data_IF_627728471693
#
_entry.id   IF_627728471693
#
_cell.length_a   1.000
_cell.length_b   1.000
_cell.length_c   1.000
_cell.angle_alpha   90.00
_cell.angle_beta   90.00
_cell.angle_gamma   90.00
#
_symmetry.space_group_name_H-M   'P 1'
#
loop_
_entity.id
_entity.type
_entity.pdbx_description
1 polymer ?
#
# COMPACT_ATOMS: atom_id res chain seq x y z
N UNK A 1 -28.50 -11.92 -0.07
CA UNK A 1 -27.08 -11.48 0.13
C UNK A 1 -26.62 -11.77 1.57
N UNK A 2 -25.91 -12.36 2.06
CA UNK A 2 -25.15 -12.42 3.39
C UNK A 2 -24.38 -11.59 3.52
N UNK A 3 -24.71 -10.93 4.57
CA UNK A 3 -23.63 -9.95 5.27
C UNK A 3 -22.98 -10.37 5.98
N UNK A 4 -21.63 -10.40 5.54
CA UNK A 4 -20.51 -10.59 6.64
C UNK A 4 -20.28 -9.90 7.58
N UNK A 5 -20.21 -10.48 8.93
CA UNK A 5 -20.25 -9.72 10.24
C UNK A 5 -18.35 -9.67 10.39
N UNK A 6 -17.83 -8.75 10.84
CA UNK A 6 -16.65 -8.48 11.26
C UNK A 6 -16.03 -8.11 12.53
N UNK A 7 -15.60 -8.50 13.79
CA UNK A 7 -15.37 -8.24 14.67
C UNK A 7 -15.75 -9.69 15.60
N UNK A 8 -15.42 -9.53 16.84
CA UNK A 8 -15.10 -10.22 17.82
C UNK A 8 -16.92 -10.95 18.24
N UNK A 9 -17.56 -10.20 18.34
CA UNK A 9 -19.21 -10.77 18.49
C UNK A 9 -19.32 -11.33 17.24
N UNK A 10 -19.10 -11.51 16.07
CA UNK A 10 -19.64 -12.18 15.13
C UNK A 10 -18.56 -12.69 14.18
N UNK A 11 -17.31 -13.58 14.46
CA UNK A 11 -16.41 -13.98 14.16
C UNK A 11 -16.73 -15.07 12.78
N UNK A 12 -16.20 -15.00 11.74
CA UNK A 12 -16.48 -16.53 10.64
C UNK A 12 -15.28 -16.95 11.00
N UNK A 13 -15.04 -18.16 10.16
CA UNK A 13 -13.80 -19.03 10.58
C UNK A 13 -12.45 -17.91 9.89
N UNK A 14 -12.89 -16.98 9.24
CA UNK A 14 -11.35 -16.32 8.19
C UNK A 14 -11.34 -14.90 9.00
N UNK A 15 -12.02 -14.61 10.42
CA UNK A 15 -11.72 -13.57 11.24
C UNK A 15 -10.42 -13.89 11.53
N UNK A 16 -9.80 -12.66 11.61
CA UNK A 16 -8.28 -12.66 12.36
C UNK A 16 -8.90 -11.68 13.51
N UNK A 17 -8.33 -12.39 14.77
CA UNK A 17 -8.15 -11.17 15.88
C UNK A 17 -7.19 -10.37 15.81
N UNK A 18 -7.51 -9.18 16.09
CA UNK A 18 -6.72 -7.97 16.26
C UNK A 18 -6.05 -7.61 17.57
N UNK A 19 -4.96 -7.95 17.62
CA UNK A 19 -3.99 -6.79 18.77
C UNK A 19 -4.01 -5.37 19.36
N UNK A 20 -4.27 -4.89 18.19
CA UNK A 20 -4.37 -3.28 18.33
C UNK A 20 -5.78 -2.87 18.27
N UNK A 21 -6.20 -1.30 18.90
CA UNK A 21 -7.50 -1.07 18.58
C UNK A 21 -7.58 0.00 17.67
N UNK A 22 -8.78 -0.40 16.98
CA UNK A 22 -9.40 0.69 15.79
C UNK A 22 -9.60 1.73 16.38
N UNK A 23 -9.39 2.81 15.53
CA UNK A 23 -9.83 3.83 15.72
C UNK A 23 -10.68 4.57 14.24
N UNK A 24 -11.65 5.53 14.40
CA UNK A 24 -12.31 6.10 13.03
C UNK A 24 -11.72 7.33 13.13
N UNK A 25 -11.26 8.00 12.27
CA UNK A 25 -10.89 9.53 11.69
C UNK A 25 -11.81 9.88 10.61
N UNK A 26 -12.77 11.16 11.23
CA UNK A 26 -13.66 11.66 9.87
C UNK A 26 -12.48 12.83 9.29
N UNK A 27 -12.52 12.87 8.03
CA UNK A 27 -11.83 13.53 7.26
C UNK A 27 -12.98 14.84 6.50
N UNK A 28 -14.18 14.69 7.02
CA UNK A 28 -14.81 15.45 6.47
C UNK A 28 -15.76 14.78 5.13
N UNK A 29 -15.09 13.94 4.56
CA UNK A 29 -15.59 13.49 3.51
C UNK A 29 -15.96 11.71 3.53
N UNK A 30 -14.90 10.93 4.29
CA UNK A 30 -14.94 9.89 4.74
C UNK A 30 -14.64 9.71 5.84
N UNK A 31 -14.98 8.58 6.58
CA UNK A 31 -14.29 8.34 7.91
C UNK A 31 -12.90 7.11 7.17
N UNK A 32 -11.48 7.31 7.97
CA UNK A 32 -10.90 6.65 7.50
C UNK A 32 -10.20 5.71 9.09
N UNK A 33 -10.46 4.41 8.75
CA UNK A 33 -10.09 3.53 10.00
C UNK A 33 -8.23 3.28 9.89
N UNK A 34 -7.90 3.31 11.63
CA UNK A 34 -6.63 3.44 11.83
C UNK A 34 -6.18 2.41 13.09
N UNK A 35 -4.91 2.11 13.38
CA UNK A 35 -5.18 1.38 14.32
C UNK A 35 -3.34 2.05 15.07
N UNK A 36 -2.90 2.10 16.07
CA UNK A 36 -2.08 2.75 16.63
C UNK A 36 -0.94 1.76 17.73
N UNK A 37 0.20 2.01 17.19
CA UNK A 37 1.12 1.52 17.96
C UNK A 37 2.30 2.36 18.65
N UNK A 38 2.64 1.93 20.21
CA UNK A 38 4.29 2.77 20.26
C UNK A 38 3.79 4.36 21.21
N UNK A 39 4.98 4.89 21.42
CA UNK A 39 4.61 6.31 22.08
C UNK A 39 4.54 7.67 21.95
N UNK A 40 4.07 8.66 22.11
CA UNK A 40 4.51 10.01 21.82
C UNK A 40 5.39 10.33 21.32
N UNK A 41 6.20 10.13 22.64
CA UNK A 41 7.67 10.76 22.54
C UNK A 41 8.69 10.21 21.43
N UNK A 42 8.58 9.23 20.51
CA UNK A 42 9.14 8.24 19.45
C UNK A 42 8.34 9.51 17.99
N UNK A 43 9.80 9.41 16.87
CA UNK A 43 9.21 9.70 15.60
C UNK A 43 7.95 9.06 14.79
N UNK A 44 6.88 9.59 14.23
CA UNK A 44 6.36 9.33 13.70
C UNK A 44 6.29 8.21 12.43
N UNK A 45 5.62 7.21 11.96
CA UNK A 45 5.82 6.32 10.79
C UNK A 45 3.97 6.15 10.46
N UNK A 46 3.28 6.63 9.48
CA UNK A 46 2.49 6.07 8.71
C UNK A 46 2.71 4.82 7.63
N UNK A 47 1.80 3.74 7.58
CA UNK A 47 1.90 2.46 6.96
C UNK A 47 0.42 2.14 6.32
N UNK A 48 0.95 2.15 5.10
CA UNK A 48 -0.81 2.65 4.12
C UNK A 48 -0.35 1.02 3.05
N UNK A 49 -1.21 0.41 3.38
CA UNK A 49 -1.62 -1.07 3.06
C UNK A 49 -1.95 -1.25 1.69
N UNK A 50 -1.60 -2.19 0.65
CA UNK A 50 -1.36 -2.37 -0.68
C UNK A 50 -2.89 -2.67 -0.71
N UNK A 51 -2.99 -3.03 -2.20
CA UNK A 51 -4.84 -3.29 -2.47
C UNK A 51 -5.18 -4.63 -2.12
N UNK A 52 -6.55 -4.83 -1.67
CA UNK A 52 -6.67 -6.22 -0.93
C UNK A 52 -6.07 -5.97 0.91
N UNK A 53 -5.31 -5.15 0.91
CA UNK A 53 -5.04 -5.47 2.34
C UNK A 53 -6.21 -4.24 3.66
N UNK A 54 -5.64 -4.52 4.95
CA UNK A 54 -5.95 -3.77 6.11
C UNK A 54 -4.64 -3.85 6.72
N UNK A 55 -4.67 -2.59 7.58
CA UNK A 55 -4.15 -1.94 8.24
C UNK A 55 -3.36 -3.18 9.15
N UNK A 56 -4.47 -4.16 9.50
CA UNK A 56 -3.58 -5.69 10.59
C UNK A 56 -2.79 -6.35 9.40
N UNK A 57 -2.63 -5.90 8.25
CA UNK A 57 -1.50 -6.99 7.47
C UNK A 57 -0.38 -5.99 7.93
N UNK A 58 -0.33 -5.20 8.79
CA UNK A 58 1.41 -5.18 9.39
C UNK A 58 1.34 -5.38 11.03
N UNK A 59 0.30 -5.87 11.54
CA UNK A 59 0.21 -6.47 12.87
C UNK A 59 1.27 -6.45 13.31
N UNK A 60 1.64 -7.86 12.83
CA UNK A 60 3.64 -8.38 12.85
C UNK A 60 5.04 -7.38 13.18
N UNK A 61 4.79 -6.28 12.03
CA UNK A 61 5.79 -5.31 12.06
C UNK A 61 5.56 -3.88 12.93
N UNK A 62 4.15 -3.60 13.31
CA UNK A 62 3.77 -2.82 14.29
C UNK A 62 4.58 -2.16 15.46
N UNK A 63 4.32 -4.23 16.21
CA UNK A 63 4.92 -4.22 17.13
C UNK A 63 6.45 -3.86 17.32
N UNK A 64 6.94 -4.63 16.62
CA UNK A 64 8.47 -4.18 16.26
C UNK A 64 9.38 -2.92 16.10
N UNK A 65 7.95 -2.16 14.72
CA UNK A 65 8.48 -0.97 14.62
C UNK A 65 8.24 -0.06 16.20
N UNK A 66 7.48 -0.16 16.87
CA UNK A 66 6.51 0.35 18.10
C UNK A 66 7.80 0.71 19.25
N UNK A 67 9.04 -0.36 19.37
CA UNK A 67 10.28 -0.11 19.56
C UNK A 67 10.90 1.55 19.50
N UNK A 68 10.92 1.91 18.15
CA UNK A 68 11.39 3.26 17.35
C UNK A 68 10.58 4.30 17.00
N UNK A 69 9.23 3.68 17.14
CA UNK A 69 8.49 5.21 16.22
C UNK A 69 7.38 4.76 17.01
N UNK A 70 6.36 6.07 17.12
CA UNK A 70 4.80 6.24 17.06
C UNK A 70 3.92 5.38 15.37
N UNK A 71 3.68 4.35 15.86
CA UNK A 71 3.23 3.74 14.56
C UNK A 71 1.44 4.06 14.19
N UNK A 72 1.38 4.35 13.15
CA UNK A 72 -0.21 4.83 12.61
C UNK A 72 -0.07 3.40 11.12
N UNK A 73 -1.07 2.77 11.13
CA UNK A 73 -1.75 1.99 10.29
C UNK A 73 -2.82 2.22 10.00
N UNK A 74 -2.84 2.25 8.46
CA UNK A 74 -4.70 3.10 8.27
C UNK A 74 -5.37 2.02 6.81
N UNK A 75 -6.65 1.87 7.37
CA UNK A 75 -6.98 1.32 5.90
C UNK A 75 -7.52 2.54 4.50
N UNK A 76 -7.14 2.06 4.07
CA UNK A 76 -7.47 3.09 2.12
C UNK A 76 -9.26 3.09 2.25
N UNK A 77 -9.46 4.43 1.97
CA UNK A 77 -11.17 4.04 1.12
C UNK A 77 -11.43 3.11 0.63
N UNK A 78 -12.70 2.23 0.51
CA UNK A 78 -12.98 1.21 -0.12
C UNK A 78 -12.03 -0.21 0.75
N UNK A 79 -11.43 -0.14 1.05
CA UNK A 79 -10.46 -1.24 2.35
C UNK A 79 -10.72 -1.18 3.10
N UNK A 80 -10.71 -2.41 4.44
CA UNK A 80 -10.94 -2.72 5.38
C UNK A 80 -12.02 -2.02 5.81
N UNK A 81 -12.47 -1.41 6.85
CA UNK A 81 -13.49 -0.06 7.97
C UNK A 81 -13.42 0.50 7.24
N UNK A 82 -12.83 1.35 5.98
CA UNK A 82 -12.69 2.57 5.90
C UNK A 82 -14.09 2.83 5.13
N UNK A 83 -14.10 3.83 4.83
CA UNK A 83 -15.67 4.07 3.53
C UNK A 83 -15.38 3.77 2.43
N UNK A 84 -16.76 3.36 1.78
CA UNK A 84 -16.20 2.57 0.62
C UNK A 84 -17.22 3.69 -0.59
N UNK A 85 -16.45 4.21 -1.14
CA UNK A 85 -16.87 5.54 -2.09
C UNK A 85 -16.61 5.20 -3.87
N UNK A 86 -17.63 4.24 -4.00
CA UNK A 86 -17.91 3.37 -5.37
C UNK A 86 -17.83 4.98 -6.19
N UNK A 87 -16.46 4.87 -7.82
CA UNK A 87 -16.19 5.89 -8.19
C UNK A 87 -15.50 6.96 -7.81
N UNK A 88 -14.68 7.03 -7.07
CA UNK A 88 -13.80 8.14 -6.49
C UNK A 88 -12.55 7.67 -5.96
N UNK A 89 -12.14 6.40 -6.53
CA UNK A 89 -11.13 5.80 -6.27
C UNK A 89 -9.83 5.74 -6.84
N UNK A 90 -8.94 7.04 -6.47
CA UNK A 90 -7.80 7.81 -7.45
C UNK A 90 -7.03 7.94 -6.35
N UNK A 91 -5.49 7.75 -6.99
CA UNK A 91 -4.77 8.10 -5.92
C UNK A 91 -4.81 9.62 -5.25
N UNK A 92 -4.91 10.40 -6.35
CA UNK A 92 -5.47 11.83 -5.92
C UNK A 92 -6.02 11.87 -4.47
N UNK A 93 -7.46 11.20 -4.27
CA UNK A 93 -8.31 11.05 -3.46
C UNK A 93 -7.71 10.58 -2.33
N UNK A 94 -6.83 9.78 -2.22
CA UNK A 94 -6.74 8.49 -1.13
C UNK A 94 -5.07 9.42 -0.72
N UNK A 95 -4.61 9.76 -1.67
CA UNK A 95 -3.55 10.56 -1.16
C UNK A 95 -4.03 12.30 -0.04
N UNK A 96 -5.02 12.83 -0.64
CA UNK A 96 -5.77 14.12 0.01
C UNK A 96 -6.18 13.25 1.11
N UNK A 97 -6.75 12.24 1.84
CA UNK A 97 -7.03 11.62 2.57
C UNK A 97 -5.94 11.25 3.63
N UNK A 98 -4.82 10.79 3.72
CA UNK A 98 -3.60 10.80 4.26
C UNK A 98 -3.38 11.94 4.71
N UNK A 99 -3.19 12.88 3.53
CA UNK A 99 -2.83 14.33 4.29
C UNK A 99 -3.60 15.28 5.17
N UNK A 100 -4.87 14.71 5.42
CA UNK A 100 -6.03 15.47 6.41
C UNK A 100 -5.39 14.40 7.48
N UNK A 101 -5.26 13.19 7.47
CA UNK A 101 -4.82 12.03 8.39
C UNK A 101 -3.65 12.81 9.08
N UNK A 102 -2.33 12.61 8.53
CA UNK A 102 -1.38 13.42 9.14
C UNK A 102 -1.27 14.57 9.47
N UNK A 103 -2.53 15.53 8.79
CA UNK A 103 -2.64 17.16 9.15
C UNK A 103 -3.20 17.02 10.87
N UNK A 104 -4.64 16.61 10.91
CA UNK A 104 -5.33 16.36 12.05
C UNK A 104 -4.83 15.10 13.34
N UNK A 105 -4.71 13.83 12.56
CA UNK A 105 -4.40 12.78 13.80
C UNK A 105 -3.24 12.75 14.45
N UNK A 106 -1.96 12.68 13.10
CA UNK A 106 -0.51 12.20 13.62
C UNK A 106 0.00 13.99 13.81
N UNK A 107 -0.45 14.95 13.32
CA UNK A 107 -0.29 16.39 13.36
C UNK A 107 1.51 17.04 13.82
N UNK A 108 2.32 16.40 13.18
CA UNK A 108 3.99 16.16 13.00
C UNK A 108 4.31 15.59 11.91
N UNK A 109 5.76 16.15 11.47
CA UNK A 109 6.39 15.00 10.36
C UNK A 109 6.65 13.69 10.12
N UNK A 110 6.30 12.89 9.15
CA UNK A 110 6.47 11.32 9.69
C UNK A 110 7.19 10.73 8.75
N UNK A 111 7.16 9.41 8.96
CA UNK A 111 7.91 8.52 7.73
C UNK A 111 6.81 8.33 7.11
N UNK A 112 6.64 7.84 5.79
CA UNK A 112 5.65 7.10 5.59
C UNK A 112 6.47 6.00 4.73
N UNK A 113 5.38 4.13 4.87
CA UNK A 113 5.76 3.69 4.26
C UNK A 113 4.39 2.27 3.46
N UNK A 114 4.76 1.92 2.83
CA UNK A 114 3.77 1.79 1.82
C UNK A 114 3.66 0.15 1.01
N UNK A 115 3.35 -0.63 0.90
CA UNK A 115 3.28 -1.75 -0.06
C UNK A 115 2.56 -1.58 -1.36
N UNK A 116 3.08 -2.02 -2.56
CA UNK A 116 2.50 -1.84 -3.66
C UNK A 116 1.69 -0.62 -3.95
N UNK A 117 0.25 -0.28 -3.88
CA UNK A 117 -0.56 0.77 -4.02
C UNK A 117 -0.33 1.33 -3.59
N UNK A 118 0.22 1.13 -1.69
CA UNK A 118 0.37 1.67 -0.88
C UNK A 118 1.63 2.79 -1.26
N UNK A 119 2.93 1.84 -1.82
CA UNK A 119 4.05 2.46 -2.20
C UNK A 119 3.73 3.56 -3.24
N UNK A 120 2.60 3.58 -4.38
CA UNK A 120 2.09 4.54 -5.12
C UNK A 120 1.92 5.64 -4.05
N UNK A 121 1.21 5.65 -3.33
CA UNK A 121 0.61 6.48 -2.04
C UNK A 121 1.93 7.44 -1.14
N UNK A 122 2.89 6.64 -1.16
CA UNK A 122 3.98 6.85 -0.44
C UNK A 122 4.89 7.56 -1.29
N UNK A 123 4.72 7.53 -2.76
CA UNK A 123 5.48 8.46 -3.88
C UNK A 123 4.57 9.69 -3.98
N UNK A 124 3.39 9.06 -4.13
CA UNK A 124 1.97 10.69 -4.16
C UNK A 124 2.62 11.53 -2.92
N UNK A 125 2.58 11.04 -1.55
CA UNK A 125 2.86 11.79 -0.67
C UNK A 125 4.08 12.24 -0.50
N UNK A 126 5.04 11.87 -1.19
CA UNK A 126 6.86 12.62 -1.19
C UNK A 126 6.78 13.69 -2.08
N UNK A 127 5.69 13.84 -2.81
CA UNK A 127 5.93 14.36 -4.50
C UNK A 127 4.73 15.75 -3.67
N UNK A 128 3.37 15.29 -3.52
CA UNK A 128 2.60 16.67 -3.38
C UNK A 128 1.79 17.25 -1.93
N UNK A 129 2.28 16.23 -0.96
CA UNK A 129 2.25 16.48 0.29
C UNK A 129 2.73 17.82 0.71
N UNK A 130 2.29 18.62 1.65
CA UNK A 130 2.59 20.00 1.66
C UNK A 130 4.36 19.72 2.61
N UNK A 131 4.96 20.87 1.84
CA UNK A 131 6.70 20.48 2.56
C UNK A 131 6.41 20.37 3.76
N UNK A 132 7.75 19.23 4.43
CA UNK A 132 7.90 19.31 5.67
C UNK A 132 6.84 17.64 6.80
N UNK A 133 5.87 17.87 5.82
CA UNK A 133 4.78 16.88 5.77
C UNK A 133 5.64 15.86 6.29
N UNK A 134 6.20 14.62 5.01
CA UNK A 134 6.85 13.90 4.91
C UNK A 134 8.49 13.99 5.14
N UNK A 135 9.03 12.86 6.18
CA UNK A 135 10.19 13.30 6.24
C UNK A 135 11.16 12.68 5.75
N UNK A 136 10.32 11.27 5.34
CA UNK A 136 11.17 10.09 4.38
C UNK A 136 10.17 9.60 3.65
N UNK A 137 9.91 8.70 2.95
CA UNK A 137 9.16 7.68 1.84
C UNK A 137 9.66 6.37 1.55
N UNK A 138 9.08 5.51 1.88
CA UNK A 138 9.33 3.72 2.21
C UNK A 138 8.16 3.82 0.82
N UNK A 139 9.08 3.19 -0.43
CA UNK A 139 8.09 2.63 -1.51
C UNK A 139 8.77 1.30 -1.54
N UNK A 140 7.65 0.16 -0.65
CA UNK A 140 8.06 -1.11 -0.80
C UNK A 140 6.88 -1.96 -1.81
N UNK A 141 8.17 -2.29 -2.96
CA UNK A 141 7.37 -2.81 -4.04
C UNK A 141 6.27 -2.31 -4.51
N UNK A 142 6.49 -1.15 -5.48
CA UNK A 142 5.20 -0.20 -5.60
C UNK A 142 5.24 -0.76 -7.38
N UNK A 143 3.91 -0.46 -7.83
CA UNK A 143 3.92 -1.04 -8.93
C UNK A 143 3.64 0.55 -10.17
N UNK A 144 5.22 1.72 -9.79
CA UNK A 144 5.46 2.76 -10.51
C UNK A 144 5.21 2.54 -11.76
N UNK A 145 5.05 3.44 -12.84
CA UNK A 145 4.96 3.46 -14.23
C UNK A 145 3.39 2.02 -14.90
N UNK A 146 4.06 0.66 -14.28
CA UNK A 146 3.61 -0.19 -14.53
C UNK A 146 1.96 -0.61 -13.80
N UNK A 147 1.21 0.29 -13.43
CA UNK A 147 -0.14 0.52 -12.69
C UNK A 147 -0.44 1.70 -13.64
N UNK A 148 -0.28 2.10 -14.65
CA UNK A 148 -0.66 3.19 -15.76
C UNK A 148 -1.42 2.60 -16.61
N UNK A 149 -2.19 2.88 -17.26
CA UNK A 149 -2.42 2.20 -18.88
C UNK A 149 -1.48 2.58 -20.14
N UNK A 150 -1.19 3.90 -19.86
CA UNK A 150 -0.05 4.31 -21.14
C UNK A 150 1.14 5.21 -19.90
N UNK A 151 1.88 4.18 -19.58
CA UNK A 151 3.22 4.84 -18.55
C UNK A 151 4.16 5.18 -19.81
N UNK A 152 4.63 6.29 -19.08
CA UNK A 152 6.07 7.19 -19.75
C UNK A 152 7.46 5.87 -20.21
N UNK A 153 7.16 4.77 -18.80
CA UNK A 153 8.15 3.72 -19.32
C UNK A 153 8.07 2.28 -19.13
N UNK A 154 8.60 1.68 -19.83
CA UNK A 154 8.37 0.43 -19.55
C UNK A 154 6.70 -0.50 -19.93
N UNK A 155 6.67 -1.48 -19.46
CA UNK A 155 5.23 -2.40 -19.60
C UNK A 155 4.10 -1.42 -18.53
N UNK A 156 2.85 -1.49 -19.20
CA UNK A 156 1.96 -1.24 -18.68
C UNK A 156 0.58 -2.38 -18.04
N UNK A 157 -0.09 -1.97 -17.59
CA UNK A 157 -0.78 -2.76 -16.72
C UNK A 157 -1.53 -3.92 -17.56
N UNK A 158 -2.04 -3.35 -18.83
CA UNK A 158 -2.34 -4.31 -19.90
C UNK A 158 -1.32 -5.31 -20.28
N UNK A 159 0.11 -4.95 -19.88
CA UNK A 159 0.95 -5.87 -20.24
C UNK A 159 1.37 -6.92 -19.82
N UNK A 160 1.01 -6.78 -17.58
CA UNK A 160 1.23 -7.65 -17.02
C UNK A 160 0.29 -8.41 -16.17
N UNK A 161 0.08 -9.51 -15.42
CA UNK A 161 -0.58 -10.20 -14.94
C UNK A 161 -1.48 -9.62 -14.02
N UNK A 162 -1.09 -8.29 -14.06
CA UNK A 162 -1.95 -7.39 -12.81
C UNK A 162 -3.51 -6.69 -13.89
N UNK A 163 -3.86 -6.93 -14.80
CA UNK A 163 -5.00 -6.88 -15.67
C UNK A 163 -6.02 -7.75 -15.22
N UNK A 164 -5.30 -9.01 -15.36
CA UNK A 164 -6.22 -9.80 -15.23
C UNK A 164 -6.54 -10.61 -13.87
N UNK A 165 -5.60 -10.54 -12.90
CA UNK A 165 -6.08 -10.06 -11.43
C UNK A 165 -6.83 -9.32 -10.77
N UNK A 166 -7.21 -8.00 -11.57
CA UNK A 166 -7.78 -6.94 -10.88
C UNK A 166 -9.37 -7.23 -11.69
N UNK A 167 -8.91 -7.75 -13.19
CA UNK A 167 -10.91 -8.26 -13.71
C UNK A 167 -11.35 -9.30 -12.73
N UNK A 168 -10.16 -10.05 -12.35
CA UNK A 168 -11.25 -11.40 -10.90
C UNK A 168 -11.33 -10.55 -9.95
N UNK A 169 -10.73 -9.57 -9.18
CA UNK A 169 -10.89 -8.87 -8.37
C UNK A 169 -12.49 -8.47 -8.00
N UNK A 170 -12.30 -7.73 -9.57
CA UNK A 170 -13.86 -6.87 -10.07
C UNK A 170 -15.01 -7.52 -9.80
N UNK A 171 -14.43 -8.97 -9.98
CA UNK A 171 -16.06 -10.15 -10.65
C UNK A 171 -16.28 -10.61 -9.20
N UNK A 172 -15.37 -11.10 -8.20
CA UNK A 172 -15.40 -11.95 -7.18
C UNK A 172 -15.36 -11.27 -5.97
N UNK A 173 -14.82 -10.00 -5.32
CA UNK A 173 -14.65 -9.70 -4.00
C UNK A 173 -15.49 -9.04 -4.03
N UNK A 174 -15.54 -8.59 -2.29
CA UNK A 174 -16.60 -7.80 -1.62
C UNK A 174 -17.29 -8.27 -1.11
N UNK A 175 -18.53 -8.10 -0.47
CA UNK A 175 -19.48 -8.18 0.62
C UNK A 175 -20.54 -9.20 -0.21
N UNK A 176 -20.22 -9.04 -1.31
CA UNK A 176 -21.28 -9.60 -2.17
C UNK A 176 -20.85 -10.96 -2.61
N UNK A 177 -20.26 -12.28 -1.78
CA UNK A 177 -19.68 -13.03 -1.41
C UNK A 177 -20.88 -14.21 -1.63
N UNK A 178 -21.01 -15.26 -1.78
CA UNK A 178 -21.07 -16.59 -1.63
C UNK A 178 -19.68 -17.41 -1.91
N UNK A 179 -20.24 -18.55 -0.88
CA UNK A 179 -19.07 -19.92 -0.50
C UNK A 179 -18.98 -20.36 -2.59
N UNK A 180 -19.81 -20.29 -3.04
CA UNK A 180 -19.92 -20.51 -4.30
C UNK A 180 -19.26 -19.66 -5.62
N UNK A 181 -18.79 -18.91 -5.18
CA UNK A 181 -18.21 -17.32 -5.59
C UNK A 181 -16.79 -17.73 -5.24
N UNK A 182 -16.64 -17.80 -3.97
CA UNK A 182 -15.55 -18.42 -3.72
C UNK A 182 -14.65 -19.54 -4.06
N UNK A 183 -14.75 -20.33 -4.52
CA UNK A 183 -14.70 -21.59 -5.90
C UNK A 183 -14.65 -21.07 -6.87
N UNK A 184 -15.32 -20.10 -7.23
CA UNK A 184 -15.28 -20.07 -8.87
C UNK A 184 -14.06 -19.21 -9.20
N UNK A 185 -13.89 -18.15 -8.18
CA UNK A 185 -12.66 -17.16 -7.86
C UNK A 185 -11.42 -17.76 -7.63
N UNK A 186 -11.20 -19.06 -6.85
CA UNK A 186 -10.06 -19.85 -6.75
C UNK A 186 -9.68 -20.13 -7.80
N UNK A 187 -10.86 -20.92 -8.79
CA UNK A 187 -10.37 -21.78 -9.97
C UNK A 187 -10.21 -20.82 -11.07
N UNK A 188 -10.28 -19.32 -11.24
CA UNK A 188 -10.23 -18.92 -12.24
C UNK A 188 -8.76 -18.01 -11.82
N UNK A 189 -8.49 -17.43 -10.27
CA UNK A 189 -7.32 -17.08 -10.23
C UNK A 189 -6.11 -18.65 -10.22
N UNK A 190 -6.31 -19.13 -9.79
CA UNK A 190 -5.65 -20.27 -10.47
C UNK A 190 -5.09 -21.07 -11.55
N UNK A 191 -5.29 -20.57 -12.48
CA UNK A 191 -4.95 -20.39 -14.35
C UNK A 191 -4.13 -18.84 -14.39
N UNK A 192 -4.19 -18.20 -13.51
CA UNK A 192 -3.76 -17.01 -13.84
C UNK A 192 -1.98 -17.61 -13.29
N UNK A 193 -2.12 -17.45 -11.91
CA UNK A 193 -0.90 -17.57 -10.99
C UNK A 193 -0.27 -18.96 -10.63
N UNK A 194 1.34 -18.85 -10.87
CA UNK A 194 2.14 -20.25 -10.63
C UNK A 194 1.38 -21.01 -9.15
N UNK A 195 1.62 -21.88 -9.28
CA UNK A 195 1.05 -22.83 -8.25
C UNK A 195 1.99 -22.59 -7.23
N UNK A 196 2.55 -22.14 -6.95
CA UNK A 196 3.58 -22.03 -5.68
C UNK A 196 2.94 -20.82 -5.43
N UNK A 197 2.92 -19.80 -5.48
CA UNK A 197 2.36 -18.54 -5.39
C UNK A 197 0.61 -18.47 -5.17
N UNK A 198 -0.16 -19.41 -5.59
CA UNK A 198 -1.61 -19.60 -5.22
C UNK A 198 -1.80 -20.82 -4.37
N UNK A 199 -0.62 -21.06 -4.10
CA UNK A 199 -0.85 -22.35 -2.62
C UNK A 199 -0.47 -21.53 -1.77
N UNK A 200 0.68 -20.63 -1.63
CA UNK A 200 0.88 -19.55 -0.69
C UNK A 200 -0.25 -18.63 -0.07
N UNK A 201 -1.19 -18.36 -0.68
CA UNK A 201 -2.23 -17.29 -0.96
C UNK A 201 -3.81 -17.97 -0.40
N UNK A 202 -3.61 -18.67 -0.89
CA UNK A 202 -5.20 -19.22 -0.98
C UNK A 202 -5.45 -21.05 -0.85
N UNK A 203 -4.18 -21.95 -0.63
CA UNK A 203 -4.17 -23.11 -0.57
C UNK A 203 -4.93 -23.79 0.39
N UNK A 204 -5.47 -23.07 1.91
CA UNK A 204 -6.28 -23.81 2.88
C UNK A 204 -7.53 -23.36 3.21
N UNK A 205 -7.97 -21.65 2.43
CA UNK A 205 -8.79 -20.51 2.46
C UNK A 205 -10.11 -21.93 1.82
N UNK A 206 -10.85 -21.71 3.14
CA UNK A 206 -12.52 -22.37 2.94
C UNK A 206 -13.34 -21.21 2.39
N UNK A 207 -13.45 -20.31 2.98
CA UNK A 207 -14.22 -18.77 2.43
C UNK A 207 -12.98 -18.19 2.28
N UNK A 208 -13.49 -16.69 1.88
CA UNK A 208 -12.80 -15.54 1.34
C UNK A 208 -11.52 -14.86 2.50
N UNK A 209 -10.85 -14.90 2.60
CA UNK A 209 -10.10 -14.21 3.73
C UNK A 209 -10.46 -13.03 3.89
N UNK A 210 -10.65 -12.53 5.29
CA UNK A 210 -11.31 -10.96 6.05
C UNK A 210 -11.26 -9.88 5.35
N UNK A 211 -9.94 -9.75 5.02
CA UNK A 211 -8.95 -8.51 3.98
C UNK A 211 -9.59 -8.78 2.64
N UNK A 212 -10.28 -9.43 2.03
CA UNK A 212 -10.95 -9.96 0.90
C UNK A 212 -12.62 -9.56 0.52
N UNK A 213 -13.03 -9.85 2.14
CA UNK A 213 -14.48 -9.74 2.47
C UNK A 213 -14.61 -8.04 2.37
N UNK A 214 -13.85 -7.28 3.14
CA UNK A 214 -13.68 -5.97 3.38
C UNK A 214 -13.54 -5.00 2.17
N UNK A 215 -12.89 -5.70 0.96
CA UNK A 215 -12.54 -4.92 -0.26
C UNK A 215 -13.79 -4.25 -0.95
N UNK A 216 -13.69 -3.35 -1.43
CA UNK A 216 -14.97 -2.61 -2.32
C UNK A 216 -14.03 -2.91 -4.02
N UNK A 217 -15.13 -4.31 -4.71
CA UNK A 217 -14.63 -4.28 -5.87
C UNK A 217 -14.19 -3.36 -6.91
N UNK A 218 -14.71 -2.02 -6.99
CA UNK A 218 -14.95 -0.99 -7.30
C UNK A 218 -13.37 0.09 -7.47
N UNK A 219 -12.52 -0.49 -6.79
CA UNK A 219 -11.13 0.00 -6.67
C UNK A 219 -10.75 -0.67 -7.80
N UNK A 220 -10.88 -2.28 -7.92
CA UNK A 220 -10.11 -3.27 -9.01
C UNK A 220 -10.74 -2.39 -10.26
N UNK A 221 -11.97 -2.37 -10.24
CA UNK A 221 -12.89 -1.54 -11.83
C UNK A 221 -11.63 -0.31 -11.99
N UNK A 222 -11.39 0.24 -11.12
CA UNK A 222 -10.53 1.49 -11.16
C UNK A 222 -9.23 1.55 -11.74
N UNK A 223 -8.46 0.48 -11.34
CA UNK A 223 -7.03 -0.14 -11.79
C UNK A 223 -7.54 -0.41 -13.33
N UNK A 224 -8.38 -1.39 -13.99
CA UNK A 224 -8.92 -1.56 -15.06
C UNK A 224 -9.47 -0.69 -16.22
N UNK A 225 -10.09 0.13 -15.76
CA UNK A 225 -10.13 1.72 -16.50
C UNK A 225 -9.05 2.50 -16.08
N UNK A 226 -8.35 2.83 -15.55
CA UNK A 226 -7.02 3.51 -15.53
C UNK A 226 -7.55 4.50 -14.41
N UNK A 227 -8.46 5.04 -14.05
CA UNK A 227 -9.31 5.83 -13.11
C UNK A 227 -8.45 6.10 -12.13
N UNK A 228 -7.71 5.35 -11.78
CA UNK A 228 -7.12 5.16 -10.28
C UNK A 228 -5.97 6.50 -10.83
N UNK A 229 -5.21 5.93 -11.66
CA UNK A 229 -3.74 7.06 -12.00
C UNK A 229 -4.19 7.93 -13.20
N UNK A 230 -5.39 8.39 -13.41
CA UNK A 230 -6.06 9.04 -14.54
C UNK A 230 -5.37 10.36 -14.13
N UNK A 231 -5.31 10.94 -13.43
CA UNK A 231 -4.73 12.28 -13.04
C UNK A 231 -3.83 12.47 -12.11
N UNK A 232 -2.95 11.49 -12.25
CA UNK A 232 -1.63 10.72 -11.82
C UNK A 232 -0.51 10.74 -12.33
N UNK A 233 0.23 10.69 -13.12
CA UNK A 233 0.89 11.06 -13.80
C UNK A 233 2.45 10.92 -12.84
N UNK A 234 2.67 9.26 -12.96
CA UNK A 234 4.02 8.71 -12.07
C UNK A 234 5.69 9.60 -12.45
N UNK A 235 5.94 9.96 -13.90
CA UNK A 235 6.73 10.73 -14.32
C UNK A 235 6.79 12.23 -13.91
N UNK A 236 5.79 12.71 -13.63
CA UNK A 236 5.78 14.12 -13.30
C UNK A 236 5.70 13.82 -11.90
N UNK A 237 4.90 12.91 -11.20
CA UNK A 237 5.46 13.00 -9.92
C UNK A 237 6.32 12.70 -9.43
N UNK A 238 7.17 11.74 -9.49
CA UNK A 238 8.35 10.97 -9.67
C UNK A 238 9.53 12.40 -9.38
N UNK A 239 9.11 13.54 -10.58
CA UNK A 239 10.49 15.22 -10.80
C UNK A 239 9.98 15.71 -9.59
N UNK A 240 8.75 15.07 -8.88
CA UNK A 240 8.53 16.59 -7.79
C UNK A 240 8.52 15.55 -6.03
N UNK A 241 9.37 14.72 -6.03
CA UNK A 241 9.78 14.50 -4.62
C UNK A 241 10.28 15.53 -3.51
N UNK A 242 10.23 15.80 -2.82
CA UNK A 242 10.68 16.85 -1.76
C UNK A 242 11.28 15.69 -0.68
N UNK A 243 11.60 14.88 -0.36
CA UNK A 243 12.37 14.10 1.07
C UNK A 243 12.72 12.79 0.30
N UNK A 244 13.65 11.99 1.24
CA UNK A 244 14.95 10.90 0.78
C UNK A 244 13.68 10.07 0.50
N UNK A 245 13.92 8.85 -0.02
CA UNK A 245 13.24 7.86 -0.66
C UNK A 245 14.25 6.68 -0.01
N UNK A 246 13.65 5.39 0.36
CA UNK A 246 13.67 4.14 0.39
C UNK A 246 12.98 3.54 -0.95
N UNK A 247 13.56 2.59 -1.88
CA UNK A 247 12.74 1.71 -2.81
C UNK A 247 12.90 0.84 -2.65
N UNK A 248 12.31 -0.08 -2.22
CA UNK A 248 12.50 -1.92 -2.06
C UNK A 248 11.87 -2.85 -3.11
N UNK A 249 13.10 -3.45 -3.89
CA UNK A 249 12.35 -3.88 -4.63
C UNK A 249 12.12 -5.69 -4.39
N UNK A 250 11.36 -6.38 -4.67
CA UNK A 250 10.95 -7.96 -4.58
C UNK A 250 11.04 -8.67 -5.21
N UNK A 251 10.94 -9.94 -5.24
CA UNK A 251 11.17 -11.36 -6.18
C UNK A 251 9.73 -10.70 -7.60
N UNK A 252 10.52 -10.87 -8.79
CA UNK A 252 9.80 -10.67 -9.72
C UNK A 252 10.17 -12.08 -10.31
N UNK A 253 9.08 -12.58 -11.30
CA UNK A 253 8.74 -13.82 -11.60
C UNK A 253 7.82 -13.66 -13.25
N UNK A 254 8.12 -14.34 -14.59
CA UNK A 254 7.64 -14.49 -15.74
C UNK A 254 6.48 -15.44 -15.32
N UNK A 255 4.75 -15.12 -15.63
CA UNK A 255 3.96 -16.39 -15.79
C UNK A 255 4.58 -17.28 -17.05
N UNK A 256 4.25 -18.84 -16.52
CA UNK A 256 4.93 -19.57 -17.55
C UNK A 256 4.45 -20.03 -18.41
N UNK A 257 2.90 -19.51 -18.57
CA UNK A 257 1.91 -19.50 -19.29
C UNK A 257 1.62 -18.25 -20.13
N UNK A 258 1.89 -17.30 -20.15
CA UNK A 258 1.70 -16.00 -20.72
C UNK A 258 2.76 -15.40 -21.13
N UNK A 259 4.03 -15.40 -20.41
CA UNK A 259 5.43 -14.44 -20.52
C UNK A 259 5.14 -13.35 -19.93
N UNK A 260 4.34 -13.15 -19.01
CA UNK A 260 3.57 -12.28 -18.98
C UNK A 260 5.21 -11.57 -17.46
N UNK A 261 4.93 -10.84 -17.30
CA UNK A 261 5.86 -10.44 -15.81
C UNK A 261 5.05 -10.37 -14.38
N UNK A 262 5.77 -11.35 -13.54
CA UNK A 262 5.02 -10.96 -12.28
C UNK A 262 5.88 -10.24 -11.54
N UNK A 263 5.52 -9.06 -11.01
CA UNK A 263 6.96 -8.49 -10.87
C UNK A 263 6.24 -6.68 -11.07
N UNK A 264 6.62 -5.66 -9.81
CA UNK A 264 5.68 -4.68 -9.82
C UNK A 264 6.74 -3.65 -11.08
N UNK A 265 7.65 -3.65 -10.92
CA UNK A 265 8.51 -2.84 -12.20
C UNK A 265 9.39 -3.72 -12.89
N UNK A 266 9.49 -2.98 -13.82
CA UNK A 266 11.17 -3.66 -15.17
C UNK A 266 12.34 -2.77 -14.59
N UNK A 267 13.61 -3.42 -14.92
CA UNK A 267 14.38 -2.56 -14.41
C UNK A 267 14.56 -1.21 -15.53
N UNK A 268 14.38 -1.23 -16.85
CA UNK A 268 13.85 0.47 -17.24
C UNK A 268 13.64 0.86 -16.56
N UNK A 269 11.65 0.56 -15.69
CA UNK A 269 11.10 1.52 -15.00
C UNK A 269 12.08 1.93 -13.60
N UNK A 270 13.15 1.15 -13.04
CA UNK A 270 13.90 1.32 -12.23
C UNK A 270 14.54 2.40 -12.52
N UNK A 271 14.98 1.95 -13.28
CA UNK A 271 16.64 3.37 -13.71
C UNK A 271 15.76 4.48 -13.84
N UNK A 272 14.53 4.78 -14.52
CA UNK A 272 13.71 5.95 -14.65
C UNK A 272 13.25 6.21 -13.40
N UNK A 273 13.09 5.88 -12.24
CA UNK A 273 12.49 5.87 -10.95
C UNK A 273 13.40 6.47 -10.07
N UNK A 274 14.76 6.15 -10.10
CA UNK A 274 16.09 6.76 -9.51
C UNK A 274 16.58 7.95 -9.93
N UNK A 275 16.38 7.57 -11.20
CA UNK A 275 16.46 9.28 -11.97
C UNK A 275 15.86 10.40 -12.27
N UNK A 276 14.60 10.27 -12.01
CA UNK A 276 13.65 10.82 -12.08
C UNK A 276 13.67 11.93 -10.08
N UNK A 277 13.97 10.69 -9.38
CA UNK A 277 13.90 10.99 -7.92
C UNK A 277 15.37 11.66 -7.75
N UNK A 278 16.04 11.28 -7.88
CA UNK A 278 17.99 11.75 -8.03
C UNK A 278 17.49 13.15 -8.55
N UNK A 279 16.72 13.83 -9.44
CA UNK A 279 17.01 14.68 -10.58
C UNK A 279 16.02 15.77 -10.00
N UNK A 280 15.36 15.33 -8.49
CA UNK A 280 14.98 16.29 -7.60
C UNK A 280 16.20 17.04 -6.22
N UNK A 281 17.20 16.27 -6.62
CA UNK A 281 18.37 16.30 -5.40
C UNK A 281 17.95 15.47 -4.46
N UNK A 282 16.87 14.95 -4.07
CA UNK A 282 16.51 13.88 -3.15
C UNK A 282 17.40 12.86 -3.17
N UNK A 283 18.01 12.28 -2.21
CA UNK A 283 18.71 11.13 -1.71
C UNK A 283 17.58 9.68 -1.47
N UNK A 284 18.36 9.17 -2.76
CA UNK A 284 17.33 8.01 -3.21
C UNK A 284 17.96 6.59 -2.67
N UNK A 285 17.74 5.61 -2.42
CA UNK A 285 18.18 4.66 -1.61
C UNK A 285 17.59 3.23 -2.55
N UNK A 286 18.40 2.31 -2.94
CA UNK A 286 17.86 1.05 -3.37
C UNK A 286 17.97 -0.37 -3.21
N UNK A 287 17.13 -0.68 -2.65
CA UNK A 287 17.66 -2.37 -1.89
C UNK A 287 16.61 -3.45 -2.78
N UNK A 288 17.53 -4.47 -2.94
CA UNK A 288 16.76 -5.35 -4.19
C UNK A 288 16.60 -6.60 -3.50
N UNK A 289 15.53 -7.39 -3.23
CA UNK A 289 14.98 -8.66 -2.21
C UNK A 289 14.63 -9.57 -3.38
N UNK A 290 15.52 -10.08 -4.14
CA UNK A 290 15.18 -11.15 -5.30
C UNK A 290 14.15 -12.49 -4.74
N UNK A 291 14.60 -12.83 -3.73
CA UNK A 291 14.21 -13.89 -2.92
C UNK A 291 12.64 -13.58 -1.90
N UNK A 292 12.62 -12.07 -1.66
CA UNK A 292 11.55 -11.69 -0.84
C UNK A 292 10.37 -11.83 -1.39
N UNK A 293 9.39 -12.52 -0.88
CA UNK A 293 7.44 -11.95 -1.31
C UNK A 293 7.03 -10.62 -1.41
N UNK A 294 6.20 -10.37 -2.28
CA UNK A 294 5.56 -8.94 -2.45
C UNK A 294 5.60 -8.24 -0.66
N UNK A 295 5.12 -9.00 0.28
CA UNK A 295 4.34 -8.10 1.49
C UNK A 295 6.04 -9.20 2.37
N UNK A 296 6.76 -8.08 2.33
CA UNK A 296 8.13 -8.01 3.05
C UNK A 296 7.83 -8.02 4.22
N UNK A 297 6.72 -7.12 5.03
CA UNK A 297 6.47 -6.86 6.56
C UNK A 297 5.68 -7.68 7.12
N UNK A 298 5.05 -8.52 6.71
CA UNK A 298 4.04 -9.66 6.93
C UNK A 298 5.07 -11.36 6.62
N UNK A 299 5.85 -11.26 5.55
CA UNK A 299 6.53 -11.93 5.33
C UNK A 299 7.59 -12.58 6.42
N UNK A 300 8.69 -11.25 6.70
CA UNK A 300 9.62 -10.97 7.28
C UNK A 300 9.92 -9.78 7.93
N UNK A 301 8.59 -9.96 9.23
CA UNK A 301 8.32 -8.33 9.87
C UNK A 301 9.88 -7.93 10.41
N UNK A 302 10.96 -8.73 10.67
CA UNK A 302 12.15 -8.35 11.17
C UNK A 302 13.03 -7.74 10.25
N UNK A 303 13.14 -8.23 9.11
CA UNK A 303 14.20 -7.71 8.13
C UNK A 303 13.49 -6.65 7.70
N UNK A 304 11.78 -6.12 7.51
CA UNK A 304 11.39 -4.86 7.06
C UNK A 304 11.39 -3.97 8.08
N UNK A 305 11.60 -4.42 9.62
CA UNK A 305 12.36 -3.19 10.69
C UNK A 305 13.39 -3.02 10.35
N UNK A 306 14.21 -3.85 10.06
CA UNK A 306 15.56 -3.27 10.08
C UNK A 306 15.88 -2.87 8.96
N UNK A 307 15.76 -3.07 7.99
CA UNK A 307 15.30 -1.96 6.87
C UNK A 307 14.93 -0.93 7.10
N UNK A 308 13.44 -0.66 7.37
CA UNK A 308 13.65 0.63 8.01
C UNK A 308 14.40 1.85 9.10
N UNK A 309 14.48 0.95 9.98
CA UNK A 309 15.39 1.59 11.08
C UNK A 309 16.59 1.94 10.86
N UNK A 310 17.62 1.12 9.91
CA UNK A 310 18.61 1.60 9.44
C UNK A 310 18.66 2.47 8.51
N UNK A 311 17.53 2.52 7.45
CA UNK A 311 17.58 3.87 6.59
C UNK A 311 16.72 5.25 7.37
N UNK A 312 16.65 5.16 8.46
CA UNK A 312 15.80 6.59 9.29
C UNK A 312 16.78 6.66 9.99
N UNK A 313 18.28 6.39 10.29
CA UNK A 313 19.00 6.89 10.74
C UNK A 313 19.58 7.57 9.54
N UNK A 314 19.55 7.60 8.43
CA UNK A 314 19.94 8.82 7.73
C UNK A 314 19.20 9.68 7.16
N UNK A 315 18.29 9.96 7.74
CA UNK A 315 17.00 10.89 7.82
C UNK A 315 17.18 12.35 8.67
N UNK A 316 17.11 13.47 8.03
CA UNK A 316 16.89 14.54 8.94
C UNK A 316 16.13 14.38 9.99
N UNK A 317 16.21 14.62 11.36
CA UNK A 317 15.64 14.70 12.48
C UNK A 317 13.90 15.50 12.26
N UNK A 318 13.21 14.41 12.86
CA UNK A 318 11.80 15.03 13.07
C UNK A 318 11.86 16.87 13.69
N UNK A 319 12.58 16.92 14.57
CA UNK A 319 12.59 18.36 14.68
C UNK A 319 13.24 19.50 13.33
N UNK A 320 14.34 19.04 12.88
CA UNK A 320 14.87 19.59 11.86
C UNK A 320 13.36 19.49 10.59
N UNK A 321 12.75 18.71 10.36
CA UNK A 321 11.96 18.95 9.53
C UNK A 321 10.81 19.20 9.78
N UNK A 322 10.49 19.87 11.02
CA UNK A 322 9.25 20.27 11.14
C UNK A 322 9.53 22.15 11.68
N UNK A 323 10.78 22.34 11.80
CA UNK A 323 11.22 23.58 11.73
C UNK A 323 11.17 24.45 10.10
N UNK A 324 11.37 23.25 9.10
CA UNK A 324 11.13 24.14 7.91
C UNK A 324 9.89 23.46 7.33
N UNK A 325 9.25 23.07 7.66
CA UNK A 325 8.01 22.56 6.81
C UNK A 325 6.47 23.27 7.76
N UNK A 326 5.30 22.53 7.16
CA UNK A 326 4.02 23.14 7.42
C UNK A 326 3.52 23.03 9.28
N UNK A 327 4.61 22.18 9.69
CA UNK A 327 4.17 22.24 11.16
C UNK A 327 4.91 23.21 12.19
N UNK A 328 5.58 24.09 11.27
CA UNK A 328 6.42 24.92 11.99
C UNK A 328 5.98 26.03 12.89
N UNK A 329 4.64 26.24 13.06
CA UNK A 329 3.61 27.03 13.72
C UNK A 329 3.00 26.28 14.52
N UNK A 330 2.70 25.08 14.85
CA UNK A 330 1.93 24.59 15.36
C UNK A 330 2.22 23.43 17.17
#
# INVERSE_FOLDING_TARGET
MQKYSFGPENPDITYVPHKYKEHLFDTGEIKLNYATAGTKDKPAIVLIPAQTESWWGYEAAMGLLSERFQVFAVDLRGQGRSSRTPGRYTFDNMGNDLVRFITFVVARPVVVSGLSSGGVLSAWLSAYAPHGMVRGAVYEDPPLFSCELTPAFGPSIRQTILSEVFELRSIYLGDQWCVGDWEKYKNAIREVFPPSLFQAMFGAAIEPPQNYKEYDPEWARACIKGTISASCDHAQMLSHVKCPVLFTRHASFLATLTGSSIGVVSDEQMEQIEKLVKGTGQPFTFLSFPEMGHLMHSIDPELYVRTINDWEKTLPTEAETREKGVFAKR
#
